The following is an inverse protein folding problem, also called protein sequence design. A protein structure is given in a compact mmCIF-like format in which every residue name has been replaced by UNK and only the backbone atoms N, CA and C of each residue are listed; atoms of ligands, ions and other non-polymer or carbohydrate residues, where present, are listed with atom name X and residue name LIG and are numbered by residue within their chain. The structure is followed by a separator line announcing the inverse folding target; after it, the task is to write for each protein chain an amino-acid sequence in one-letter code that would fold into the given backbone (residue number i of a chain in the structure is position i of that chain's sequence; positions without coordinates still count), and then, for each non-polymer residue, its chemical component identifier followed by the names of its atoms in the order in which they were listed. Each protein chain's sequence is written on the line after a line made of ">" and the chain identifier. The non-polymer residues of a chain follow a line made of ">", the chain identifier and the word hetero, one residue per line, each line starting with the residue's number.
data_IF_096754945800
#
_entry.id   IF_096754945800
#
_cell.length_a   1.000
_cell.length_b   1.000
_cell.length_c   1.000
_cell.angle_alpha   90.00
_cell.angle_beta   90.00
_cell.angle_gamma   90.00
#
_symmetry.space_group_name_H-M   'P 1'
#
loop_
_entity.id
_entity.type
_entity.pdbx_description
1 polymer ?
#
# COMPACT_ATOMS: atom_id res chain seq x y z
N UNK A 1 12.27 10.91 29.11
CA UNK A 1 10.95 10.64 27.93
C UNK A 1 11.71 9.32 27.62
N UNK A 2 11.17 8.38 27.78
CA UNK A 2 11.57 6.65 27.42
C UNK A 2 10.89 6.27 26.12
N UNK A 3 11.20 6.04 24.99
CA UNK A 3 10.60 5.59 23.88
C UNK A 3 9.37 4.19 23.93
N UNK A 4 9.49 3.85 24.77
CA UNK A 4 8.90 2.52 25.17
C UNK A 4 7.30 2.85 25.71
N UNK A 5 8.08 4.07 26.85
CA UNK A 5 6.80 4.58 27.54
C UNK A 5 5.88 5.82 26.49
N UNK A 6 6.36 6.24 26.00
CA UNK A 6 5.69 7.21 24.88
C UNK A 6 5.69 6.75 23.43
N UNK A 7 5.34 5.83 23.13
CA UNK A 7 4.74 5.27 21.52
C UNK A 7 3.41 5.99 22.04
N UNK A 8 3.24 6.42 20.44
CA UNK A 8 1.61 6.68 20.44
C UNK A 8 0.15 6.17 20.19
N UNK A 9 -0.57 6.10 20.99
CA UNK A 9 -1.52 5.29 21.41
C UNK A 9 -2.02 4.37 19.91
N UNK A 10 -2.53 2.88 20.12
CA UNK A 10 -2.60 2.26 19.11
C UNK A 10 -3.48 2.45 18.00
N UNK A 11 -4.32 3.63 18.18
CA UNK A 11 -4.94 4.28 17.66
C UNK A 11 -4.59 5.18 16.42
N UNK A 12 -3.00 5.52 16.35
CA UNK A 12 -3.01 6.15 15.28
C UNK A 12 -2.13 4.35 14.64
N UNK A 13 -2.54 3.48 14.67
CA UNK A 13 -2.55 2.46 13.72
C UNK A 13 -3.83 1.99 13.08
N UNK A 14 -4.39 2.63 13.80
CA UNK A 14 -6.04 2.54 13.14
C UNK A 14 -5.96 2.73 11.53
N UNK A 15 -5.93 1.82 10.61
CA UNK A 15 -6.22 2.24 9.15
C UNK A 15 -6.19 3.52 8.78
N UNK A 16 -5.64 4.42 8.35
CA UNK A 16 -5.64 5.77 7.92
C UNK A 16 -6.81 5.19 6.58
N UNK A 17 -8.32 5.53 6.69
CA UNK A 17 -8.77 4.79 6.02
C UNK A 17 -8.95 5.34 4.64
N UNK A 18 -8.48 6.20 4.21
CA UNK A 18 -8.15 6.74 2.88
C UNK A 18 -7.16 6.06 1.94
N UNK A 19 -6.02 5.61 2.91
CA UNK A 19 -4.96 4.68 2.24
C UNK A 19 -5.31 3.40 1.82
N UNK A 20 -6.12 2.53 2.93
CA UNK A 20 -6.50 1.48 2.69
C UNK A 20 -7.42 1.21 1.94
N UNK A 21 -8.59 2.34 1.86
CA UNK A 21 -9.18 2.46 0.88
C UNK A 21 -8.81 2.85 -1.20
N UNK A 22 -7.75 3.30 -1.11
CA UNK A 22 -7.04 3.56 -2.23
C UNK A 22 -6.47 2.62 -2.53
N UNK A 23 -6.04 1.80 -1.80
CA UNK A 23 -5.01 0.21 -2.20
C UNK A 23 -5.95 -0.59 -2.81
N UNK A 24 -7.40 -0.70 -2.24
CA UNK A 24 -8.13 -1.50 -2.69
C UNK A 24 -8.96 -1.04 -4.10
N UNK A 25 -9.31 0.65 -4.26
CA UNK A 25 -9.61 1.15 -5.31
C UNK A 25 -9.09 0.54 -6.46
N UNK A 26 -7.50 0.70 -6.32
CA UNK A 26 -6.97 0.63 -7.49
C UNK A 26 -6.93 -0.91 -8.30
N UNK A 27 -7.24 -2.11 -7.06
CA UNK A 27 -7.64 -3.37 -8.13
C UNK A 27 -9.42 -3.39 -8.31
N UNK A 28 -10.31 -2.49 -7.84
CA UNK A 28 -11.40 -3.00 -8.23
C UNK A 28 -11.63 -2.03 -9.37
N UNK A 29 -10.76 -0.69 -9.68
CA UNK A 29 -10.52 -0.49 -11.63
C UNK A 29 -9.85 -1.41 -12.34
N UNK A 30 -9.31 -1.67 -11.83
CA UNK A 30 -8.50 -2.76 -12.58
C UNK A 30 -9.96 -3.79 -13.18
N UNK A 31 -10.60 -4.34 -12.37
CA UNK A 31 -11.55 -5.41 -12.08
C UNK A 31 -13.12 -4.74 -13.18
N UNK A 32 -12.93 -3.46 -13.03
CA UNK A 32 -13.98 -2.64 -13.96
C UNK A 32 -13.28 -1.89 -15.02
N UNK A 33 -12.13 -2.77 -15.89
CA UNK A 33 -11.35 -2.08 -17.01
C UNK A 33 -10.74 -1.23 -17.11
N UNK A 34 -10.58 -0.78 -16.17
CA UNK A 34 -9.49 0.74 -15.88
C UNK A 34 -8.41 0.96 -15.39
N UNK A 35 -7.30 -0.18 -16.35
CA UNK A 35 -6.03 -0.13 -15.87
C UNK A 35 -5.00 0.84 -15.47
N UNK A 36 -5.28 2.00 -16.57
CA UNK A 36 -4.61 3.22 -15.88
C UNK A 36 -5.24 3.91 -14.91
N UNK A 37 -6.44 4.05 -14.84
CA UNK A 37 -6.94 5.01 -13.39
C UNK A 37 -6.27 3.70 -12.30
N UNK A 38 -6.31 2.41 -12.23
CA UNK A 38 -5.65 1.72 -11.46
C UNK A 38 -4.30 1.96 -11.17
N UNK A 39 -3.55 2.27 -12.23
CA UNK A 39 -2.14 2.46 -12.08
C UNK A 39 -1.98 3.75 -11.17
N UNK A 40 -2.82 5.16 -11.50
CA UNK A 40 -2.63 6.30 -11.05
C UNK A 40 -2.71 5.75 -9.64
N UNK A 41 -4.31 5.18 -9.05
CA UNK A 41 -4.55 5.09 -7.65
C UNK A 41 -3.15 4.16 -6.65
N UNK A 42 -2.80 3.50 -7.57
CA UNK A 42 -1.76 2.75 -7.32
C UNK A 42 -0.73 3.56 -6.48
N UNK A 43 -0.15 4.61 -7.46
CA UNK A 43 1.01 5.46 -7.45
C UNK A 43 0.91 6.07 -6.12
N UNK A 44 -0.49 6.88 -6.20
CA UNK A 44 -0.92 7.30 -5.06
C UNK A 44 -0.80 6.93 -3.44
N UNK A 45 -1.53 5.94 -3.44
CA UNK A 45 -1.46 5.09 -2.49
C UNK A 45 -0.06 5.00 -1.60
N UNK A 46 0.79 4.28 -2.99
CA UNK A 46 2.14 4.05 -2.35
C UNK A 46 2.74 5.60 -2.27
N UNK A 47 2.89 6.60 -2.95
CA UNK A 47 3.46 7.65 -2.22
C UNK A 47 2.81 7.88 -0.84
N UNK A 48 2.04 8.18 -0.44
CA UNK A 48 0.87 8.48 0.60
C UNK A 48 1.61 7.28 1.81
N UNK A 49 2.17 6.36 1.31
CA UNK A 49 2.54 5.08 2.80
C UNK A 49 3.56 5.75 2.71
N UNK A 50 4.52 6.11 1.79
CA UNK A 50 6.24 6.15 2.22
C UNK A 50 5.70 7.94 3.01
N UNK A 51 4.80 8.54 2.76
CA UNK A 51 4.97 10.13 3.51
C UNK A 51 4.55 9.78 4.91
N UNK A 52 3.57 8.77 5.08
CA UNK A 52 3.27 8.44 6.68
C UNK A 52 4.68 7.68 7.09
N UNK A 53 4.99 6.98 6.35
CA UNK A 53 6.29 6.00 7.01
C UNK A 53 5.71 5.01 8.25
N UNK A 54 4.58 4.36 8.25
CA UNK A 54 4.51 3.85 9.06
C UNK A 54 4.41 1.78 8.13
N UNK A 55 5.14 1.33 9.13
CA UNK A 55 5.45 -0.08 8.39
C UNK A 55 4.29 -1.04 8.43
N UNK A 56 3.07 -0.84 8.91
CA UNK A 56 1.66 -1.76 8.65
C UNK A 56 1.15 -1.36 7.50
N UNK A 57 1.16 0.04 7.24
CA UNK A 57 0.32 0.50 6.23
C UNK A 57 0.94 0.77 4.91
N UNK A 58 2.65 0.65 4.58
CA UNK A 58 3.40 0.41 3.64
C UNK A 58 3.10 -1.08 3.25
N UNK A 59 3.33 -1.90 4.39
CA UNK A 59 3.49 -3.19 4.09
C UNK A 59 1.49 -3.40 3.23
N UNK A 60 0.64 -3.63 4.01
CA UNK A 60 -1.12 -3.00 3.22
C UNK A 60 -0.72 -2.76 2.15
N UNK A 61 -0.11 -1.17 1.95
CA UNK A 61 -0.38 -0.49 -0.11
C UNK A 61 0.59 -1.38 -0.65
N UNK A 62 1.59 -2.01 -0.10
CA UNK A 62 2.60 -2.89 -0.97
C UNK A 62 2.29 -3.98 -1.49
N UNK A 63 1.71 -4.49 -0.55
CA UNK A 63 0.49 -5.46 -0.91
C UNK A 63 -0.53 -5.52 -2.07
N UNK A 64 -1.33 -4.80 -2.02
CA UNK A 64 -2.61 -4.50 -2.36
C UNK A 64 -2.57 -3.56 -4.22
N UNK A 65 -2.05 -2.40 -3.50
CA UNK A 65 -1.64 -1.43 -4.51
C UNK A 65 -0.25 -1.94 -5.49
N UNK A 66 0.78 -2.54 -4.83
CA UNK A 66 1.49 -2.77 -5.52
C UNK A 66 1.37 -4.56 -5.88
N UNK A 67 1.98 -5.46 -5.39
CA UNK A 67 2.49 -6.61 -5.97
C UNK A 67 0.99 -7.24 -6.03
N UNK A 68 -0.16 -6.96 -5.81
CA UNK A 68 -1.71 -7.58 -6.17
C UNK A 68 -1.81 -6.77 -7.86
N UNK A 69 -1.78 -5.45 -7.94
CA UNK A 69 -2.11 -4.91 -8.73
C UNK A 69 -1.01 -5.45 -10.28
N UNK A 70 0.32 -5.07 -9.80
CA UNK A 70 1.43 -5.57 -10.85
C UNK A 70 1.27 -7.56 -11.06
N UNK A 71 0.48 -8.08 -10.14
CA UNK A 71 0.49 -9.46 -10.49
C UNK A 71 -0.71 -9.57 -11.72
N UNK A 72 -1.44 -8.70 -11.64
CA UNK A 72 -3.05 -8.37 -12.54
C UNK A 72 -2.48 -8.10 -13.47
N UNK A 73 -1.34 -6.71 -14.13
CA UNK A 73 -0.92 -6.69 -14.71
C UNK A 73 -0.08 -7.65 -15.81
N UNK A 74 0.40 -8.55 -14.94
CA UNK A 74 1.35 -9.50 -15.70
C UNK A 74 2.84 -8.91 -15.56
N UNK A 75 3.49 -8.24 -14.46
CA UNK A 75 4.83 -7.31 -13.95
C UNK A 75 5.15 -8.54 -12.88
N UNK A 76 5.44 -9.51 -13.55
CA UNK A 76 6.47 -10.31 -12.46
C UNK A 76 7.69 -9.71 -11.71
N UNK A 77 8.13 -9.12 -12.66
CA UNK A 77 9.70 -8.71 -11.85
C UNK A 77 9.23 -7.35 -10.98
N UNK A 78 7.91 -6.84 -10.86
CA UNK A 78 7.92 -5.45 -10.28
C UNK A 78 7.00 -6.27 -8.59
N UNK A 79 6.24 -6.92 -8.92
CA UNK A 79 6.09 -8.29 -7.71
C UNK A 79 7.03 -8.68 -7.13
N UNK A 80 7.97 -8.75 -7.67
CA UNK A 80 9.50 -9.24 -6.77
C UNK A 80 9.56 -7.61 -5.67
N UNK A 81 10.03 -7.26 -6.89
CA UNK A 81 10.23 -6.04 -5.75
C UNK A 81 9.29 -5.49 -4.61
N UNK A 82 8.14 -5.56 -5.02
CA UNK A 82 7.25 -5.39 -4.00
C UNK A 82 7.88 -6.48 -2.58
N UNK A 83 7.98 -7.49 -3.34
CA UNK A 83 7.82 -8.44 -1.64
C UNK A 83 9.01 -8.53 -1.38
N UNK A 84 10.13 -8.06 -2.32
CA UNK A 84 11.07 -7.83 -1.15
C UNK A 84 11.52 -6.30 -0.01
N UNK A 85 10.56 -5.46 -0.16
CA UNK A 85 10.68 -4.85 0.45
C UNK A 85 9.53 -5.25 2.10
N UNK A 86 8.94 -5.90 1.47
CA UNK A 86 7.92 -6.04 2.59
C UNK A 86 8.25 -7.47 3.60
N UNK A 87 9.40 -7.79 3.57
CA UNK A 87 9.94 -9.31 3.77
C UNK A 87 11.58 -8.41 4.53
N UNK A 88 12.21 -7.19 4.13
CA UNK A 88 13.08 -6.62 4.85
C UNK A 88 12.68 -6.09 5.96
#
# INVERSE_FOLDING_TARGET
>A
YDPDRHRPPPVLYVHAPNISALAYLAIVKWILGQPDKARTLAIEALRYAEELNQANLTAHVRTYAGAGLDELLGETSRVRRHADVIVA
#
